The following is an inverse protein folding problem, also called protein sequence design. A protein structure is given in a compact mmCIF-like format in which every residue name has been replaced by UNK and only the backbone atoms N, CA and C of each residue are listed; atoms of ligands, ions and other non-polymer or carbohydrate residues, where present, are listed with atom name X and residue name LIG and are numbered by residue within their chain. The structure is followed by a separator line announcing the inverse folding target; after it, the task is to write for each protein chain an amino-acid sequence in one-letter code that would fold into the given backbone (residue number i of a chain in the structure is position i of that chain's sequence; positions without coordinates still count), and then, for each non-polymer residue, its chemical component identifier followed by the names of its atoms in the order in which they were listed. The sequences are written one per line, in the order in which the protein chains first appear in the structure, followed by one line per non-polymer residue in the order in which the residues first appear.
data_IF_184661298080
#
_entry.id   IF_184661298080
#
_cell.length_a   1.000
_cell.length_b   1.000
_cell.length_c   1.000
_cell.angle_alpha   90.00
_cell.angle_beta   90.00
_cell.angle_gamma   90.00
#
_symmetry.space_group_name_H-M   'P 1'
#
loop_
_entity.id
_entity.type
_entity.pdbx_description
1 polymer ?
#
# COMPACT_ATOMS: atom_id res chain seq x y z
N UNK A 1 -9.64 -12.75 10.39
CA UNK A 1 -11.19 -12.65 10.75
C UNK A 1 -11.24 -10.74 11.74
N UNK A 2 -10.97 -11.06 12.61
CA UNK A 2 -11.45 -10.24 13.96
C UNK A 2 -11.05 -8.70 12.92
N UNK A 3 -9.64 -8.36 12.99
CA UNK A 3 -9.14 -7.34 12.63
C UNK A 3 -10.05 -6.57 11.29
N UNK A 4 -10.60 -7.64 10.52
CA UNK A 4 -11.27 -7.05 9.34
C UNK A 4 -12.47 -6.69 9.39
N UNK A 5 -13.06 -6.95 10.81
CA UNK A 5 -14.43 -6.27 11.36
C UNK A 5 -13.98 -5.21 12.18
N UNK A 6 -12.68 -5.13 13.21
CA UNK A 6 -12.38 -4.05 13.82
C UNK A 6 -12.97 -2.45 13.47
N UNK A 7 -12.50 -2.18 12.25
CA UNK A 7 -12.50 -0.84 11.43
C UNK A 7 -13.81 -0.85 11.72
N UNK A 8 -15.13 -1.66 11.14
CA UNK A 8 -16.44 -1.63 11.27
C UNK A 8 -17.14 -1.44 12.15
N UNK A 9 -17.08 -2.02 13.47
CA UNK A 9 -17.32 -2.20 15.00
C UNK A 9 -16.83 -1.21 15.42
N UNK A 10 -15.72 -0.26 14.95
CA UNK A 10 -15.24 1.49 15.54
C UNK A 10 -16.44 2.03 14.96
N UNK A 11 -16.78 2.09 13.84
CA UNK A 11 -17.56 2.55 13.19
C UNK A 11 -19.17 2.47 13.90
N UNK A 12 -19.24 1.36 14.08
CA UNK A 12 -20.61 1.40 14.02
C UNK A 12 -21.03 1.51 15.78
N UNK A 13 -19.88 1.10 16.59
CA UNK A 13 -19.98 2.03 18.17
C UNK A 13 -20.35 3.66 18.15
N UNK A 14 -19.11 4.28 16.98
CA UNK A 14 -18.74 5.47 16.83
C UNK A 14 -20.15 6.01 16.40
N UNK A 15 -21.21 5.47 15.52
CA UNK A 15 -22.63 5.22 15.09
C UNK A 15 -23.58 5.61 16.33
N UNK A 16 -23.75 4.29 17.11
CA UNK A 16 -24.43 4.23 17.95
C UNK A 16 -24.38 4.92 19.19
N UNK A 17 -23.14 5.86 19.60
CA UNK A 17 -22.92 6.50 20.84
C UNK A 17 -22.06 7.91 20.31
N UNK A 18 -22.69 8.29 19.51
CA UNK A 18 -22.12 10.01 19.03
C UNK A 18 -21.17 10.58 19.93
N UNK A 19 -22.00 10.80 21.49
CA UNK A 19 -20.78 11.30 22.13
C UNK A 19 -19.81 10.84 22.18
N UNK A 20 -19.29 9.67 21.95
CA UNK A 20 -18.05 9.32 22.06
C UNK A 20 -17.34 8.63 20.76
N UNK A 21 -17.78 9.20 19.84
CA UNK A 21 -17.53 9.26 18.39
C UNK A 21 -15.81 8.96 18.39
N UNK A 22 -15.38 10.00 18.32
CA UNK A 22 -14.00 10.06 18.22
C UNK A 22 -13.28 9.22 19.33
N UNK A 23 -13.32 8.94 20.24
CA UNK A 23 -12.63 7.71 20.99
C UNK A 23 -12.81 6.50 20.02
N UNK A 24 -14.32 6.00 19.94
CA UNK A 24 -14.16 4.97 18.94
C UNK A 24 -13.44 5.31 17.62
N UNK A 25 -13.20 6.04 17.12
CA UNK A 25 -11.93 6.15 15.74
C UNK A 25 -10.57 5.93 16.38
N UNK A 26 -10.37 6.82 17.24
CA UNK A 26 -8.69 6.59 17.74
C UNK A 26 -8.79 5.51 17.76
N UNK A 27 -9.70 4.13 18.58
CA UNK A 27 -9.22 3.22 19.36
C UNK A 27 -9.32 2.21 18.06
N UNK A 28 -10.30 2.66 16.94
CA UNK A 28 -10.35 1.73 15.45
C UNK A 28 -8.57 1.29 15.04
N UNK A 29 -8.64 2.60 14.80
CA UNK A 29 -7.08 3.35 14.25
C UNK A 29 -5.77 3.05 14.60
N UNK A 30 -5.67 2.71 16.28
CA UNK A 30 -5.29 2.41 17.13
C UNK A 30 -4.70 0.37 16.81
N UNK A 31 -6.17 -0.06 16.67
CA UNK A 31 -5.78 -1.32 16.87
C UNK A 31 -5.67 -1.95 15.55
N UNK A 32 -6.09 -1.09 14.56
CA UNK A 32 -5.39 -1.36 13.11
C UNK A 32 -4.25 -0.84 12.60
N UNK A 33 -3.45 -0.63 13.20
CA UNK A 33 -2.05 -0.06 13.28
C UNK A 33 -1.37 -0.69 14.34
N UNK A 34 -1.87 -1.36 15.35
CA UNK A 34 -1.33 -2.59 16.36
C UNK A 34 -1.29 -3.62 15.33
N UNK A 35 -2.12 -4.13 15.19
CA UNK A 35 -2.31 -5.16 14.12
C UNK A 35 -1.47 -5.48 12.88
N UNK A 36 -1.37 -4.48 12.68
CA UNK A 36 -0.02 -4.41 11.37
C UNK A 36 1.33 -4.01 11.97
N UNK A 37 1.71 -3.98 12.91
CA UNK A 37 3.01 -3.73 13.56
C UNK A 37 3.38 -5.04 13.67
N UNK A 38 2.29 -6.00 14.64
CA UNK A 38 2.32 -7.08 15.41
C UNK A 38 2.78 -7.79 14.49
N UNK A 39 1.67 -8.50 13.15
CA UNK A 39 2.21 -9.19 12.12
C UNK A 39 3.85 -9.14 11.34
N UNK A 40 3.71 -7.32 11.70
CA UNK A 40 5.12 -6.94 10.72
C UNK A 40 6.61 -7.29 10.96
N UNK A 41 6.06 -7.19 12.95
CA UNK A 41 7.61 -6.96 13.33
C UNK A 41 7.86 -8.52 14.39
N UNK A 42 6.73 -8.93 14.82
CA UNK A 42 6.79 -10.04 15.45
C UNK A 42 7.85 -11.46 14.68
N UNK A 43 7.85 -11.59 13.62
CA UNK A 43 8.75 -12.61 13.02
C UNK A 43 10.21 -12.04 13.49
N UNK A 44 10.00 -10.78 13.18
CA UNK A 44 12.01 -10.47 13.60
C UNK A 44 12.26 -10.22 14.89
N UNK A 45 11.35 -10.43 16.17
CA UNK A 45 11.49 -10.71 17.27
C UNK A 45 11.10 -12.07 17.58
N UNK A 46 10.76 -12.59 17.15
CA UNK A 46 10.67 -14.35 17.42
C UNK A 46 12.31 -14.71 17.27
N UNK A 47 12.27 -14.38 15.98
CA UNK A 47 13.62 -14.53 15.12
C UNK A 47 14.65 -14.31 16.43
N UNK A 48 14.66 -13.11 16.77
CA UNK A 48 15.45 -12.69 17.56
C UNK A 48 15.83 -13.19 19.07
N UNK A 49 14.53 -13.72 19.72
CA UNK A 49 14.76 -14.18 21.38
C UNK A 49 15.11 -15.93 20.68
N UNK A 50 14.70 -16.37 19.68
CA UNK A 50 15.42 -17.25 19.32
C UNK A 50 16.57 -17.64 19.33
N UNK A 51 17.08 -16.67 18.46
CA UNK A 51 18.90 -16.34 18.73
C UNK A 51 19.43 -16.10 20.00
N UNK A 52 18.90 -15.76 20.54
CA UNK A 52 19.29 -15.17 22.19
C UNK A 52 19.16 -16.35 23.52
N UNK A 53 18.03 -16.90 23.31
CA UNK A 53 17.83 -17.75 24.07
C UNK A 53 16.97 -19.48 23.20
N UNK A 54 18.45 -19.98 22.54
CA UNK A 54 17.98 -21.36 22.12
C UNK A 54 17.38 -22.60 23.11
N UNK A 55 17.55 -22.94 24.21
CA UNK A 55 16.99 -23.15 25.38
C UNK A 55 15.45 -23.97 25.33
N UNK A 56 15.50 -22.10 25.46
CA UNK A 56 14.05 -21.85 25.53
C UNK A 56 12.84 -22.25 24.82
N UNK A 57 13.58 -22.51 23.55
CA UNK A 57 12.16 -22.96 22.54
C UNK A 57 12.77 -24.14 22.20
N UNK A 58 13.59 -25.01 22.68
CA UNK A 58 13.84 -26.41 22.37
C UNK A 58 14.02 -27.07 21.39
N UNK A 59 14.24 -26.12 20.44
CA UNK A 59 14.72 -26.54 19.05
C UNK A 59 13.06 -26.00 18.15
N UNK A 60 12.68 -25.68 18.83
CA UNK A 60 11.33 -25.23 17.86
C UNK A 60 11.12 -23.89 17.10
N UNK A 61 11.16 -24.12 15.75
CA UNK A 61 11.15 -22.93 14.91
C UNK A 61 9.57 -22.81 14.70
N UNK A 62 9.24 -21.19 15.60
CA UNK A 62 8.06 -21.06 15.60
C UNK A 62 8.33 -20.09 14.13
N UNK A 63 7.49 -19.99 13.40
CA UNK A 63 7.65 -19.57 12.12
C UNK A 63 5.98 -18.54 12.14
N UNK A 64 5.82 -17.21 12.09
CA UNK A 64 4.62 -16.30 12.07
C UNK A 64 4.08 -16.32 10.54
N UNK A 65 3.60 -16.69 9.78
CA UNK A 65 3.24 -16.44 8.71
C UNK A 65 2.92 -15.22 8.33
N UNK A 66 2.73 -14.31 7.64
CA UNK A 66 2.38 -12.60 7.26
C UNK A 66 1.14 -12.50 6.58
N UNK A 67 -0.13 -12.68 7.07
CA UNK A 67 -1.48 -12.92 6.29
C UNK A 67 -1.10 -12.16 5.09
N UNK A 68 -1.87 -12.67 4.24
CA UNK A 68 -1.64 -11.88 3.01
C UNK A 68 -2.65 -10.99 2.98
N UNK A 69 -2.09 -10.14 2.57
CA UNK A 69 -3.38 -8.53 1.87
C UNK A 69 -3.61 -7.76 3.04
N UNK A 70 -3.10 -8.31 4.47
CA UNK A 70 -3.14 -7.51 5.30
C UNK A 70 -2.73 -6.32 5.85
N UNK A 71 -1.40 -5.18 5.15
CA UNK A 71 -1.61 -3.96 5.05
C UNK A 71 -2.47 -3.43 4.30
N UNK A 72 -2.91 -3.90 3.06
CA UNK A 72 -4.11 -3.52 2.26
C UNK A 72 -5.56 -3.19 3.22
N UNK A 73 -5.93 -4.23 3.97
CA UNK A 73 -7.13 -4.06 4.82
C UNK A 73 -6.71 -3.42 5.64
N UNK A 74 -5.20 -3.21 6.43
CA UNK A 74 -5.74 -2.24 7.23
C UNK A 74 -5.39 -0.78 6.92
N UNK A 75 -5.06 -0.24 6.06
CA UNK A 75 -4.85 1.18 4.92
C UNK A 75 -6.22 1.41 4.82
N UNK A 76 -7.10 0.31 3.90
CA UNK A 76 -8.51 0.86 3.53
C UNK A 76 -9.45 0.74 5.26
N UNK A 77 -9.08 0.11 6.10
CA UNK A 77 -9.57 0.04 7.24
C UNK A 77 -9.60 1.52 7.89
N UNK A 78 -8.28 2.25 7.87
CA UNK A 78 -7.63 3.08 8.65
C UNK A 78 -8.51 4.19 7.76
N UNK A 79 -8.51 4.49 6.49
CA UNK A 79 -8.63 5.37 5.55
C UNK A 79 -10.31 5.45 5.89
N UNK A 80 -10.95 4.31 5.61
CA UNK A 80 -13.00 4.16 6.52
C UNK A 80 -13.40 4.67 7.61
N UNK A 81 -12.27 4.99 8.74
CA UNK A 81 -12.93 5.14 10.14
C UNK A 81 -12.57 6.57 9.55
N UNK A 82 -11.34 7.17 9.08
CA UNK A 82 -11.02 8.51 9.55
C UNK A 82 -12.16 9.21 8.27
N UNK A 83 -12.22 8.88 6.82
CA UNK A 83 -13.24 9.28 6.18
C UNK A 83 -14.73 9.53 6.52
N UNK A 84 -15.04 8.68 7.47
CA UNK A 84 -16.27 8.71 8.21
C UNK A 84 -16.33 9.26 9.33
N UNK A 85 -14.97 9.89 10.34
CA UNK A 85 -14.87 11.13 11.31
C UNK A 85 -14.99 12.14 10.48
N UNK A 86 -14.84 12.55 9.35
CA UNK A 86 -14.30 13.73 8.38
C UNK A 86 -15.72 14.09 7.94
N UNK A 87 -16.85 12.73 7.40
CA UNK A 87 -18.23 13.28 6.74
C UNK A 87 -17.91 13.23 5.37
N UNK A 88 -16.56 12.37 4.84
CA UNK A 88 -15.81 12.10 3.71
C UNK A 88 -16.59 10.90 3.13
N UNK A 89 -17.45 9.94 4.13
CA UNK A 89 -17.93 8.86 3.76
C UNK A 89 -18.83 8.32 4.64
N UNK A 90 -20.11 7.69 4.16
CA UNK A 90 -21.59 7.44 5.12
C UNK A 90 -20.86 6.47 6.10
N UNK A 91 -21.75 5.73 6.67
CA UNK A 91 -21.47 4.50 7.38
C UNK A 91 -22.02 3.60 6.55
N UNK A 92 -21.08 2.32 6.75
CA UNK A 92 -21.99 1.31 5.95
C UNK A 92 -22.54 0.02 6.61
N UNK A 93 -23.52 -0.34 6.52
CA UNK A 93 -23.95 -1.56 6.63
C UNK A 93 -22.64 -2.74 6.79
N UNK A 94 -22.93 -3.81 8.05
CA UNK A 94 -22.13 -5.06 7.76
C UNK A 94 -21.88 -5.51 6.48
N UNK A 95 -22.92 -5.62 5.12
CA UNK A 95 -23.09 -6.23 3.74
C UNK A 95 -22.03 -5.29 3.39
N UNK A 96 -22.46 -4.03 3.09
CA UNK A 96 -21.65 -2.96 2.32
C UNK A 96 -20.03 -3.00 2.72
N UNK A 97 -19.56 -3.17 3.56
CA UNK A 97 -18.50 -3.09 4.10
C UNK A 97 -17.73 -4.34 3.87
N UNK A 98 -18.41 -5.54 4.30
CA UNK A 98 -17.90 -6.99 3.72
C UNK A 98 -17.06 -6.91 2.28
N UNK A 99 -18.43 -6.18 1.62
CA UNK A 99 -18.25 -6.34 0.10
C UNK A 99 -16.72 -5.25 -0.95
N UNK A 100 -16.89 -3.98 0.59
CA UNK A 100 -16.05 -2.94 0.16
C UNK A 100 -14.39 -3.83 0.23
N UNK A 101 -14.18 -4.57 1.48
CA UNK A 101 -13.17 -4.91 1.63
C UNK A 101 -12.92 -6.14 0.50
N UNK A 102 -13.98 -7.19 0.73
CA UNK A 102 -13.37 -8.45 -0.49
C UNK A 102 -13.60 -8.49 -2.02
N UNK A 103 -14.00 -7.09 -2.30
CA UNK A 103 -13.84 -7.07 -3.77
C UNK A 103 -12.60 -7.56 -4.26
N UNK A 104 -12.31 -8.69 -5.27
CA UNK A 104 -11.18 -9.27 -5.53
C UNK A 104 -10.41 -8.47 -6.33
N UNK A 105 -10.80 -7.97 -7.34
CA UNK A 105 -9.91 -6.98 -7.96
C UNK A 105 -8.94 -6.01 -7.81
N UNK A 106 -9.05 -5.74 -6.50
CA UNK A 106 -7.96 -5.38 -5.85
C UNK A 106 -7.32 -6.26 -4.19
N UNK A 107 -7.92 -7.27 -3.77
CA UNK A 107 -7.60 -7.87 -2.98
C UNK A 107 -6.64 -7.97 -1.55
N UNK A 108 -5.51 -8.03 -2.36
CA UNK A 108 -4.36 -7.98 -2.48
C UNK A 108 -3.04 -7.26 -2.34
N UNK A 109 -2.89 -6.60 -3.34
CA UNK A 109 -2.30 -5.37 -3.66
C UNK A 109 -2.74 -4.64 -4.69
N UNK A 110 -3.99 -4.54 -4.89
CA UNK A 110 -4.77 -3.48 -5.75
C UNK A 110 -4.39 -2.00 -5.64
N UNK A 111 -5.30 -1.51 -6.15
CA UNK A 111 -4.96 0.05 -6.09
C UNK A 111 -5.72 0.88 -4.41
N UNK A 112 -5.39 1.49 -3.32
CA UNK A 112 -5.91 1.53 -2.41
C UNK A 112 -7.35 2.27 -2.40
N UNK A 113 -8.83 1.52 -2.87
CA UNK A 113 -9.76 3.16 -3.42
C UNK A 113 -9.91 3.51 -1.85
N UNK A 114 -11.00 4.49 -1.70
CA UNK A 114 -11.15 5.04 -1.32
C UNK A 114 -12.79 4.53 -0.89
N UNK A 115 -13.54 4.16 0.49
CA UNK A 115 -15.27 3.99 0.23
C UNK A 115 -16.07 5.11 -0.59
N UNK A 116 -15.79 5.98 -0.57
CA UNK A 116 -15.96 7.29 -0.90
C UNK A 116 -16.41 7.25 -2.54
N UNK A 117 -15.48 6.99 -3.32
CA UNK A 117 -15.15 6.20 -4.86
C UNK A 117 -16.00 4.69 -5.53
N UNK A 118 -15.18 3.17 -4.28
CA UNK A 118 -16.17 2.20 -4.79
C UNK A 118 -17.42 2.43 -4.10
N UNK A 119 -17.79 2.62 -3.00
CA UNK A 119 -19.24 2.44 -2.70
C UNK A 119 -20.15 2.56 -3.29
N UNK A 120 -20.37 4.17 -4.62
CA UNK A 120 -21.41 4.59 -4.71
C UNK A 120 -21.78 3.45 -6.33
N UNK A 121 -20.01 3.34 -6.37
CA UNK A 121 -20.31 2.49 -8.10
C UNK A 121 -21.23 1.18 -7.74
N UNK A 122 -20.43 0.52 -6.49
CA UNK A 122 -21.12 -1.24 -5.89
C UNK A 122 -22.58 -0.94 -5.72
N UNK A 123 -23.43 0.39 -5.14
CA UNK A 123 -24.74 0.31 -4.73
C UNK A 123 -25.60 0.76 -6.17
N UNK A 124 -24.75 1.13 -7.40
CA UNK A 124 -25.54 1.45 -8.50
C UNK A 124 -24.94 0.81 -9.75
N UNK A 125 -24.27 -0.44 -9.31
CA UNK A 125 -23.69 -1.21 -10.65
C UNK A 125 -24.82 -1.76 -11.62
N UNK A 126 -24.35 -1.01 -12.51
CA UNK A 126 -24.67 -1.02 -14.26
C UNK A 126 -23.76 -2.27 -14.74
N UNK A 127 -24.52 -3.28 -15.99
CA UNK A 127 -24.24 -3.66 -17.16
C UNK A 127 -23.30 -2.99 -17.67
N UNK A 128 -21.94 -3.62 -17.65
CA UNK A 128 -20.62 -2.82 -18.09
C UNK A 128 -20.87 -3.25 -19.87
N UNK A 129 -20.79 -1.98 -20.53
CA UNK A 129 -20.81 -1.63 -21.90
C UNK A 129 -19.45 -2.70 -22.61
N UNK A 130 -20.30 -3.07 -24.13
CA UNK A 130 -19.53 -3.64 -24.69
C UNK A 130 -18.00 -2.49 -24.65
N UNK A 131 -17.62 -1.33 -24.61
CA UNK A 131 -16.53 -0.81 -24.33
C UNK A 131 -15.72 -0.73 -23.34
N UNK A 132 -16.38 -1.09 -22.52
CA UNK A 132 -15.92 -1.48 -20.81
C UNK A 132 -15.07 -2.64 -20.78
N UNK A 133 -15.91 -4.01 -21.25
CA UNK A 133 -15.18 -5.03 -21.74
C UNK A 133 -14.02 -5.20 -22.49
N UNK A 134 -13.84 -4.77 -24.03
CA UNK A 134 -13.09 -4.12 -24.53
C UNK A 134 -12.39 -3.32 -24.04
N UNK A 135 -11.88 -2.63 -23.01
CA UNK A 135 -11.12 -1.56 -22.41
C UNK A 135 -10.47 -2.59 -21.56
N UNK A 136 -11.58 -3.35 -20.70
CA UNK A 136 -10.77 -3.77 -19.59
C UNK A 136 -10.14 -4.92 -19.88
N UNK A 137 -10.58 -5.97 -21.16
CA UNK A 137 -9.67 -6.83 -21.41
C UNK A 137 -8.20 -6.40 -22.13
N UNK A 138 -8.28 -4.90 -23.07
CA UNK A 138 -7.13 -4.78 -23.39
C UNK A 138 -6.41 -4.02 -22.37
N UNK A 139 -6.60 -3.64 -21.23
CA UNK A 139 -5.85 -3.14 -20.16
C UNK A 139 -5.71 -4.59 -19.20
N UNK A 140 -6.01 -5.82 -19.17
CA UNK A 140 -5.80 -6.87 -18.73
C UNK A 140 -4.61 -7.58 -19.01
N UNK A 141 -4.49 -7.96 -20.44
CA UNK A 141 -3.85 -8.04 -21.31
C UNK A 141 -2.33 -7.53 -21.57
N UNK A 142 -2.42 -6.29 -21.32
CA UNK A 142 -1.61 -5.29 -21.27
C UNK A 142 -0.62 -5.39 -19.77
N UNK A 143 -1.24 -5.81 -18.70
CA UNK A 143 -1.11 -5.95 -17.59
C UNK A 143 -0.51 -7.12 -17.81
N UNK A 144 -0.94 -8.50 -18.48
CA UNK A 144 -0.01 -9.61 -18.34
C UNK A 144 0.82 -9.53 -19.13
N UNK A 145 0.72 -8.70 -20.03
CA UNK A 145 2.43 -8.42 -20.75
C UNK A 145 3.52 -7.73 -19.86
N UNK A 146 3.07 -6.60 -19.07
CA UNK A 146 4.20 -6.48 -18.17
C UNK A 146 4.23 -7.25 -17.22
N UNK A 147 3.98 -8.27 -16.50
CA UNK A 147 3.91 -9.32 -15.37
C UNK A 147 5.02 -10.21 -16.30
N UNK A 148 4.33 -11.33 -17.08
CA UNK A 148 5.18 -12.44 -18.03
C UNK A 148 6.21 -11.48 -18.84
N UNK A 149 6.33 -11.10 -19.95
CA UNK A 149 7.10 -10.58 -20.63
C UNK A 149 8.06 -9.56 -20.06
N UNK A 150 8.01 -8.76 -19.42
CA UNK A 150 8.40 -7.44 -18.88
C UNK A 150 9.17 -8.01 -17.46
N UNK A 151 8.14 -8.01 -16.15
CA UNK A 151 9.16 -8.27 -15.20
C UNK A 151 9.63 -9.48 -14.96
N UNK A 152 9.02 -10.65 -15.19
CA UNK A 152 9.68 -12.23 -14.89
C UNK A 152 11.07 -11.93 -15.68
N UNK A 153 11.07 -11.67 -16.88
CA UNK A 153 12.20 -11.30 -17.63
C UNK A 153 13.92 -10.58 -17.03
N UNK A 154 13.15 -9.24 -16.08
CA UNK A 154 14.03 -8.65 -15.81
C UNK A 154 14.24 -8.66 -14.35
N UNK A 155 13.06 -9.78 -13.63
CA UNK A 155 13.72 -10.38 -12.70
C UNK A 155 15.30 -11.47 -12.93
N UNK A 156 15.16 -12.23 -13.76
CA UNK A 156 15.95 -13.13 -14.23
C UNK A 156 17.50 -12.44 -14.09
N UNK A 157 17.60 -11.28 -14.92
CA UNK A 157 18.80 -10.55 -14.69
C UNK A 157 19.06 -9.83 -13.33
N UNK A 158 18.24 -8.81 -13.22
CA UNK A 158 18.15 -8.71 -11.10
C UNK A 158 18.87 -9.90 -10.80
N UNK A 159 18.14 -10.61 -10.26
CA UNK A 159 18.85 -12.34 -9.90
C UNK A 159 19.85 -12.31 -9.73
N UNK A 160 20.41 -12.92 -10.88
CA UNK A 160 21.76 -12.92 -11.74
C UNK A 160 22.82 -12.28 -10.63
N UNK A 161 22.40 -10.94 -10.96
CA UNK A 161 23.42 -9.97 -10.74
C UNK A 161 23.52 -10.06 -8.78
N UNK A 162 22.16 -9.64 -8.38
CA UNK A 162 22.12 -9.57 -6.90
C UNK A 162 22.44 -10.92 -5.80
N UNK A 163 22.19 -12.08 -6.40
CA UNK A 163 22.43 -13.19 -5.43
C UNK A 163 24.12 -13.37 -5.59
N UNK A 164 25.11 -12.43 -6.60
CA UNK A 164 26.01 -12.82 -6.77
C UNK A 164 27.06 -11.60 -7.19
N UNK A 165 27.19 -10.66 -6.58
CA UNK A 165 27.23 -9.28 -7.03
C UNK A 165 29.40 -9.38 -7.38
N UNK A 166 29.78 -9.87 -6.72
CA UNK A 166 31.26 -10.06 -6.97
C UNK A 166 32.16 -10.77 -8.03
N UNK A 167 31.05 -11.40 -8.64
CA UNK A 167 31.35 -12.21 -9.95
C UNK A 167 30.99 -11.54 -11.08
N UNK A 168 30.26 -10.22 -10.84
CA UNK A 168 30.09 -9.18 -12.39
C UNK A 168 30.33 -8.17 -12.54
N UNK A 169 31.10 -7.80 -13.63
CA UNK A 169 31.89 -6.43 -13.82
C UNK A 169 30.91 -5.58 -13.55
N UNK A 170 31.05 -4.19 -13.54
CA UNK A 170 30.79 -3.00 -13.49
C UNK A 170 29.48 -2.47 -14.21
N UNK A 171 29.42 -3.23 -15.66
CA UNK A 171 28.55 -3.07 -15.98
C UNK A 171 27.08 -3.95 -16.06
N UNK A 172 27.49 -5.00 -15.58
CA UNK A 172 26.51 -5.88 -15.18
C UNK A 172 26.10 -5.45 -13.88
N UNK A 173 26.80 -5.04 -13.02
CA UNK A 173 25.98 -4.62 -11.96
C UNK A 173 24.88 -3.73 -12.30
N UNK A 174 24.97 -2.58 -13.14
CA UNK A 174 24.44 -1.45 -13.20
C UNK A 174 23.17 -1.86 -14.55
N UNK A 175 23.50 -2.76 -15.35
CA UNK A 175 22.40 -3.61 -16.07
C UNK A 175 21.23 -4.39 -14.68
N UNK A 176 21.94 -4.78 -13.58
CA UNK A 176 21.34 -5.58 -12.49
C UNK A 176 20.06 -4.53 -11.62
N UNK A 177 20.85 -3.32 -11.58
CA UNK A 177 20.16 -2.24 -11.06
C UNK A 177 19.19 -1.52 -12.05
N UNK A 178 19.41 -1.32 -13.47
CA UNK A 178 18.21 -0.95 -13.89
C UNK A 178 17.05 -2.06 -14.55
N UNK A 179 17.31 -3.30 -14.21
CA UNK A 179 16.92 -4.32 -14.76
C UNK A 179 15.66 -4.69 -13.56
N UNK A 180 15.84 -4.23 -11.87
CA UNK A 180 15.46 -4.51 -11.03
C UNK A 180 14.54 -3.07 -11.09
N UNK A 181 14.66 -1.73 -11.04
CA UNK A 181 14.04 -1.21 -11.05
C UNK A 181 12.62 -1.53 -12.43
N UNK A 182 12.98 -1.55 -13.35
CA UNK A 182 11.82 -1.98 -14.49
C UNK A 182 11.19 -3.22 -14.11
N UNK A 183 11.81 -4.13 -13.31
CA UNK A 183 11.23 -5.25 -13.18
C UNK A 183 9.71 -5.28 -11.84
N UNK A 184 9.96 -4.38 -11.10
CA UNK A 184 9.71 -3.77 -9.71
C UNK A 184 8.19 -2.86 -10.26
N UNK A 185 8.53 -2.11 -11.03
CA UNK A 185 7.52 -1.57 -11.66
C UNK A 185 6.68 -2.17 -12.33
N UNK A 186 7.31 -3.01 -13.77
CA UNK A 186 6.19 -3.99 -14.40
C UNK A 186 5.46 -4.97 -13.41
N UNK A 187 6.32 -5.50 -12.82
CA UNK A 187 5.33 -6.59 -11.87
C UNK A 187 4.59 -5.83 -11.28
N UNK A 188 4.60 -4.78 -10.93
CA UNK A 188 3.32 -3.71 -9.94
C UNK A 188 2.41 -3.29 -10.57
N UNK A 189 2.71 -2.70 -11.94
CA UNK A 189 2.05 -2.30 -12.80
C UNK A 189 1.01 -3.11 -13.65
N UNK A 190 1.99 -4.05 -13.84
CA UNK A 190 1.30 -5.31 -14.55
C UNK A 190 0.32 -5.79 -13.58
N UNK A 191 0.03 -6.23 -12.62
CA UNK A 191 -0.68 -6.69 -11.30
C UNK A 191 -1.97 -5.35 -10.78
N UNK A 192 -1.16 -4.49 -11.10
CA UNK A 192 -3.21 -3.01 -10.87
C UNK A 192 -3.69 -3.09 -12.06
N UNK A 193 -2.93 -3.43 -13.36
CA UNK A 193 -3.49 -3.19 -14.74
C UNK A 193 -4.72 -4.31 -14.80
N UNK A 194 -4.07 -5.47 -14.63
CA UNK A 194 -5.18 -6.92 -14.49
C UNK A 194 -5.98 -6.83 -13.24
N UNK A 195 -5.53 -6.03 -12.63
CA UNK A 195 -6.86 -5.94 -11.19
C UNK A 195 -7.99 -4.81 -11.79
N UNK A 196 -7.70 -3.35 -12.59
CA UNK A 196 -8.33 -2.62 -12.88
C UNK A 196 -9.12 -2.99 -14.10
N UNK A 197 -8.37 -4.06 -15.28
CA UNK A 197 -8.79 -4.37 -16.14
C UNK A 197 -10.27 -5.44 -15.91
N UNK A 198 -10.29 -6.46 -14.65
CA UNK A 198 -11.36 -7.03 -14.11
C UNK A 198 -12.13 -6.50 -13.68
N UNK A 199 -12.20 -5.25 -12.69
CA UNK A 199 -12.83 -4.54 -12.44
C UNK A 199 -14.09 -3.34 -13.04
N UNK A 200 -13.33 -3.31 -14.65
CA UNK A 200 -13.69 -2.55 -15.57
C UNK A 200 -14.93 -3.28 -16.27
N UNK A 201 -14.21 -4.74 -16.43
CA UNK A 201 -15.11 -5.17 -17.25
C UNK A 201 -16.08 -5.76 -16.25
N UNK A 202 -16.38 -5.59 -15.05
CA UNK A 202 -17.99 -5.65 -13.85
C UNK A 202 -18.23 -4.59 -14.19
N UNK A 203 -18.12 -3.20 -14.40
CA UNK A 203 -18.83 -2.13 -14.80
C UNK A 203 -17.93 -0.81 -13.33
N UNK A 204 -16.94 -1.54 -12.93
CA UNK A 204 -16.10 -0.63 -11.69
C UNK A 204 -14.93 -0.02 -12.32
N UNK A 205 -14.98 1.07 -12.40
CA UNK A 205 -13.67 2.04 -12.49
C UNK A 205 -12.69 1.68 -11.06
N UNK A 206 -11.33 1.44 -11.49
CA UNK A 206 -10.65 1.56 -10.22
C UNK A 206 -9.59 2.67 -10.44
N UNK A 207 -8.83 3.30 -9.92
CA UNK A 207 -8.19 4.54 -9.91
C UNK A 207 -6.68 3.68 -10.35
N UNK A 208 -6.19 4.70 -11.70
CA UNK A 208 -4.76 4.51 -11.95
C UNK A 208 -3.96 4.46 -10.96
N UNK A 209 -2.83 3.23 -10.51
CA UNK A 209 -1.77 3.43 -9.57
C UNK A 209 -0.33 3.57 -10.44
N UNK A 210 -0.26 3.53 -11.76
CA UNK A 210 1.03 3.84 -12.20
C UNK A 210 1.07 4.84 -13.12
N UNK A 211 1.67 5.81 -13.39
CA UNK A 211 1.45 6.44 -14.23
C UNK A 211 3.15 7.39 -15.09
N UNK A 212 3.14 6.01 -16.18
CA UNK A 212 4.94 6.62 -16.56
C UNK A 212 5.73 6.94 -15.48
N UNK A 213 6.20 6.66 -13.92
CA UNK A 213 6.49 7.03 -13.20
C UNK A 213 8.50 7.26 -13.47
N UNK A 214 9.00 6.55 -14.30
CA UNK A 214 10.69 7.00 -14.25
C UNK A 214 10.32 8.24 -15.75
N UNK A 215 9.40 8.97 -16.27
CA UNK A 215 9.81 9.97 -16.66
C UNK A 215 9.15 11.37 -15.98
N UNK A 216 9.37 10.90 -14.64
CA UNK A 216 9.30 11.86 -13.64
C UNK A 216 10.25 13.13 -14.09
N UNK A 217 10.19 14.17 -14.41
CA UNK A 217 11.09 15.35 -13.91
C UNK A 217 11.78 15.94 -12.49
N UNK A 218 10.75 15.23 -11.21
CA UNK A 218 11.19 15.77 -9.94
C UNK A 218 11.37 14.40 -9.03
N UNK A 219 11.65 14.31 -7.55
CA UNK A 219 11.05 13.29 -7.02
C UNK A 219 9.56 13.87 -6.79
N UNK A 220 8.74 14.94 -6.30
CA UNK A 220 7.49 14.94 -6.10
C UNK A 220 6.96 14.74 -7.29
N UNK A 221 6.78 14.95 -8.16
CA UNK A 221 6.46 14.71 -10.02
C UNK A 221 6.35 12.42 -9.68
N UNK A 222 7.67 12.03 -9.81
CA UNK A 222 7.97 10.73 -9.14
C UNK A 222 6.78 10.00 -8.26
N UNK A 223 6.38 10.97 -6.91
CA UNK A 223 5.70 10.15 -5.69
C UNK A 223 4.22 10.28 -6.19
N UNK A 224 3.78 11.65 -7.09
CA UNK A 224 2.50 11.64 -8.12
C UNK A 224 2.32 10.88 -8.97
N UNK A 225 2.99 9.99 -9.54
CA UNK A 225 3.04 8.91 -10.37
C UNK A 225 3.61 7.39 -10.18
N UNK A 226 4.16 7.01 -8.92
CA UNK A 226 4.53 6.21 -8.39
C UNK A 226 3.66 5.53 -7.32
N UNK A 227 2.88 4.52 -7.73
CA UNK A 227 1.84 3.90 -6.44
C UNK A 227 0.90 4.82 -5.88
N UNK A 228 0.25 5.32 -6.71
CA UNK A 228 -0.69 6.64 -6.98
C UNK A 228 -1.53 6.39 -5.41
N UNK A 229 -2.25 5.98 -5.19
CA UNK A 229 -2.85 5.63 -4.33
C UNK A 229 -2.52 5.39 -3.17
N UNK A 230 -1.26 4.94 -3.24
CA UNK A 230 -0.50 4.61 -1.46
C UNK A 230 0.07 6.11 -1.77
N UNK A 231 0.27 6.38 -2.38
CA UNK A 231 0.97 8.34 -2.25
C UNK A 231 0.16 9.26 -1.92
N UNK A 232 -1.33 8.80 -2.08
CA UNK A 232 -2.75 9.70 -1.04
C UNK A 232 -2.56 9.71 -0.26
N UNK A 233 -2.79 7.96 0.04
CA UNK A 233 -3.08 7.49 1.30
C UNK A 233 -2.10 8.25 2.04
N UNK A 234 -0.90 8.47 1.60
CA UNK A 234 0.59 8.65 3.05
C UNK A 234 0.13 10.13 3.41
N UNK A 235 -0.28 10.95 1.86
CA UNK A 235 -0.68 12.15 1.88
C UNK A 235 -1.91 12.75 3.02
N UNK A 236 -2.46 12.28 2.64
CA UNK A 236 -4.09 12.28 2.99
C UNK A 236 -4.51 12.12 4.81
N UNK A 237 -3.59 10.92 5.16
CA UNK A 237 -4.01 10.23 6.74
C UNK A 237 -2.53 10.14 7.60
N UNK A 238 -1.10 10.59 6.53
CA UNK A 238 -0.44 10.94 7.75
C UNK A 238 0.23 12.48 7.54
N UNK A 239 0.99 12.54 5.97
CA UNK A 239 0.94 13.73 6.22
C UNK A 239 0.45 14.86 6.56
N UNK A 240 -0.82 15.32 6.09
CA UNK A 240 -1.63 16.38 6.58
C UNK A 240 -1.83 16.98 7.93
N UNK A 241 -2.58 15.53 8.76
CA UNK A 241 -3.35 15.38 9.80
C UNK A 241 -2.27 15.83 10.80
N UNK A 242 -0.65 15.33 10.13
CA UNK A 242 0.88 16.03 11.66
C UNK A 242 0.77 17.38 10.90
N UNK A 243 0.06 18.52 10.25
CA UNK A 243 0.46 19.45 9.64
C UNK A 243 1.55 19.84 8.46
N UNK A 244 1.37 18.66 7.59
CA UNK A 244 2.31 18.77 6.76
C UNK A 244 2.19 19.64 5.42
N UNK A 245 2.92 20.98 5.14
CA UNK A 245 1.69 21.96 4.42
C UNK A 245 1.52 22.90 5.33
N UNK A 246 1.40 22.83 6.77
CA UNK A 246 1.26 24.31 7.72
C UNK A 246 2.10 23.96 8.64
N UNK A 247 2.11 25.59 9.03
CA UNK A 247 3.67 26.04 10.48
C UNK A 247 4.33 26.22 9.50
N UNK A 248 5.76 26.38 9.87
CA UNK A 248 6.85 26.94 9.77
C UNK A 248 7.75 25.68 9.03
N UNK A 249 8.69 26.42 8.42
CA UNK A 249 9.91 25.27 7.45
C UNK A 249 10.11 24.01 8.15
N UNK A 250 10.89 24.25 9.35
CA UNK A 250 11.64 23.62 10.20
C UNK A 250 10.38 22.22 10.61
N UNK A 251 9.14 22.66 10.75
CA UNK A 251 8.02 21.67 10.99
C UNK A 251 7.43 21.02 9.86
N UNK A 252 7.44 21.56 8.76
CA UNK A 252 7.26 21.01 7.59
C UNK A 252 8.22 19.61 7.00
N UNK A 253 9.74 19.99 7.71
CA UNK A 253 10.79 19.28 7.38
C UNK A 253 10.29 18.00 8.15
N UNK A 254 10.43 18.53 9.40
CA UNK A 254 9.57 17.07 10.19
C UNK A 254 8.89 16.07 10.38
N UNK A 255 7.76 16.63 9.84
CA UNK A 255 6.56 15.94 9.43
C UNK A 255 7.19 15.14 7.84
N UNK A 256 7.42 15.74 6.83
CA UNK A 256 7.97 14.91 5.50
C UNK A 256 9.02 14.03 6.27
N UNK A 257 10.40 14.20 7.13
CA UNK A 257 11.16 12.97 7.73
C UNK A 257 9.92 12.18 8.11
N UNK A 258 8.98 12.09 8.94
CA UNK A 258 8.38 11.50 9.56
C UNK A 258 7.63 10.19 8.60
N UNK A 259 6.69 11.24 8.05
CA UNK A 259 5.75 10.35 7.24
C UNK A 259 6.74 9.43 5.83
N UNK A 260 7.74 9.69 5.50
CA UNK A 260 8.59 9.08 4.55
C UNK A 260 9.63 7.99 5.30
N UNK A 261 9.53 8.11 6.79
CA UNK A 261 10.46 6.96 7.64
C UNK A 261 9.32 5.95 7.94
N UNK A 262 8.08 6.48 8.20
CA UNK A 262 6.79 5.69 8.13
C UNK A 262 6.46 4.49 7.09
N UNK A 263 6.33 5.31 5.69
CA UNK A 263 6.24 4.78 4.73
C UNK A 263 7.57 3.47 4.29
N UNK A 264 9.07 4.04 4.70
CA UNK A 264 9.56 2.87 4.59
C UNK A 264 9.34 1.74 6.03
N UNK A 265 8.76 1.96 6.69
CA UNK A 265 8.39 0.85 7.83
C UNK A 265 7.23 0.55 7.40
N UNK A 266 6.37 1.10 6.35
CA UNK A 266 5.23 0.43 6.10
C UNK A 266 5.71 -0.69 4.71
N UNK A 267 7.23 -0.47 4.11
CA UNK A 267 7.00 -1.56 2.94
C UNK A 267 8.18 -2.45 3.39
N UNK A 268 8.92 -2.32 4.20
CA UNK A 268 9.33 -3.53 5.13
C UNK A 268 10.23 -3.69 6.62
N UNK A 269 10.52 -4.46 7.80
CA UNK A 269 10.88 -4.26 8.60
C UNK A 269 12.34 -4.22 9.05
N UNK A 270 13.40 -4.32 7.77
CA UNK A 270 14.94 -4.20 7.86
C UNK A 270 15.47 -2.49 7.89
N UNK A 271 16.30 -2.43 8.00
CA UNK A 271 17.18 -1.07 8.55
C UNK A 271 17.08 -0.51 6.78
N UNK A 272 16.82 -1.33 5.86
CA UNK A 272 17.31 -0.45 4.60
C UNK A 272 16.20 -0.09 3.72
N UNK A 273 14.62 -0.22 4.40
CA UNK A 273 13.53 0.22 3.88
C UNK A 273 13.18 1.35 4.90
N UNK A 274 13.56 1.55 6.60
CA UNK A 274 13.69 2.89 6.61
C UNK A 274 14.72 3.95 6.08
N UNK A 275 15.86 3.36 5.77
CA UNK A 275 16.93 4.51 5.19
C UNK A 275 16.67 4.75 3.52
N UNK A 276 15.44 3.34 3.11
CA UNK A 276 14.71 4.20 1.69
C UNK A 276 13.89 5.33 1.59
N UNK A 277 13.28 5.61 2.97
CA UNK A 277 11.94 6.39 3.54
C UNK A 277 12.82 7.52 3.56
N UNK A 278 14.28 7.65 4.55
CA UNK A 278 14.81 8.82 4.73
C UNK A 278 15.48 9.88 3.56
N UNK A 279 16.05 8.33 2.64
CA UNK A 279 16.20 8.54 1.34
C UNK A 279 15.62 9.50 0.77
N UNK A 280 14.18 9.41 0.27
CA UNK A 280 13.05 10.07 -0.39
C UNK A 280 13.01 10.94 0.77
N UNK A 281 12.72 11.43 1.82
CA UNK A 281 12.34 12.74 2.40
C UNK A 281 13.24 13.93 1.70
N UNK A 282 15.05 13.37 2.10
CA UNK A 282 16.00 13.98 1.71
C UNK A 282 15.71 14.51 0.18
N UNK A 283 15.56 13.56 -1.12
CA UNK A 283 14.83 14.14 -2.51
C UNK A 283 14.03 15.44 -1.99
N UNK A 284 12.63 15.01 -1.43
CA UNK A 284 11.73 16.04 -1.24
C UNK A 284 11.87 17.19 -0.48
N UNK A 285 13.08 17.15 0.28
CA UNK A 285 13.53 18.34 0.86
C UNK A 285 14.01 19.02 0.20
N UNK A 286 14.87 18.76 -0.39
CA UNK A 286 15.76 19.32 -1.72
C UNK A 286 15.00 20.21 -2.92
N UNK A 287 14.38 19.13 -3.18
CA UNK A 287 13.48 20.04 -4.02
C UNK A 287 12.68 21.08 -3.61
N UNK A 288 12.41 21.36 -2.58
CA UNK A 288 11.20 22.11 -1.56
C UNK A 288 12.53 23.73 -1.56
N UNK A 289 13.74 23.67 -1.81
CA UNK A 289 14.62 24.78 -1.81
C UNK A 289 15.27 25.15 -2.64
#
# INVERSE_FOLDING_TARGET
MAVFLASWLAAASAQRWPRWRRPWIYAGVSIMAAHLCFWKYAPSVVAAIQRACPAFWGGAKLALPLPLGISFFTLQGIAYLVDYERGDAKFMSLREYILFKSFFAQLIAGPITRARELLPQLEHLTRPSEADLADGLALFSLGLLKKLVIADRMDLVADAVFSSPGQFGRAALLAGLVGYAVQIWADFSGYTDMGRGCARMLGIRLPENFLSPYLARSPSEFWRRWHITLSEWIRDYIYKPLGGGRGGPARALGVLVLTMAVSGLWHGSSLTFLLWGLYHAGLLAVERV
#
